data_IF_139151129713
#
_entry.id   IF_139151129713
#
_cell.length_a   1.000
_cell.length_b   1.000
_cell.length_c   1.000
_cell.angle_alpha   90.00
_cell.angle_beta   90.00
_cell.angle_gamma   90.00
#
_symmetry.space_group_name_H-M   'P 1'
#
loop_
_entity.id
_entity.type
_entity.pdbx_description
1 polymer ?
#
# COMPACT_ATOMS: atom_id res chain seq x y z
N UNK A 1 -4.11 56.28 -44.50
CA UNK A 1 -4.91 56.03 -43.49
C UNK A 1 -5.03 54.15 -43.38
N UNK A 2 -5.16 53.68 -44.23
CA UNK A 2 -5.48 52.33 -44.48
C UNK A 2 -4.76 51.27 -44.51
N UNK A 3 -3.26 51.77 -44.42
CA UNK A 3 -1.73 51.02 -44.16
C UNK A 3 -1.66 50.67 -42.75
N UNK A 4 -1.89 52.14 -41.73
CA UNK A 4 -1.99 51.58 -40.29
C UNK A 4 -2.96 50.54 -39.72
N UNK A 5 -3.90 50.53 -39.91
CA UNK A 5 -5.00 49.84 -39.32
C UNK A 5 -5.00 47.87 -40.13
N UNK A 6 -3.79 47.67 -40.89
CA UNK A 6 -3.66 46.50 -41.36
C UNK A 6 -2.43 45.55 -40.04
N UNK A 7 -1.36 46.49 -39.74
CA UNK A 7 -0.64 46.03 -39.04
C UNK A 7 -1.07 45.97 -37.62
N UNK A 8 -1.93 46.86 -37.25
CA UNK A 8 -2.56 46.36 -35.78
C UNK A 8 -3.47 45.40 -35.37
N UNK A 9 -3.82 45.05 -36.68
CA UNK A 9 -4.55 43.56 -36.92
C UNK A 9 -3.92 42.61 -36.67
N UNK A 10 -2.66 42.54 -37.51
CA UNK A 10 -1.71 41.15 -37.75
C UNK A 10 -1.32 41.03 -36.37
N UNK A 11 -0.43 42.32 -35.84
CA UNK A 11 0.43 41.58 -34.53
C UNK A 11 -0.77 41.41 -33.17
N UNK A 12 -2.11 41.53 -33.28
CA UNK A 12 -3.16 41.03 -32.54
C UNK A 12 -3.66 39.47 -32.94
N UNK A 13 -3.23 39.01 -33.63
CA UNK A 13 -3.44 37.80 -33.90
C UNK A 13 -2.23 36.66 -33.74
N UNK A 14 -1.14 37.39 -33.68
CA UNK A 14 0.22 36.36 -33.06
C UNK A 14 0.65 36.68 -31.64
N UNK A 15 0.02 37.16 -30.87
CA UNK A 15 -0.32 37.38 -29.46
C UNK A 15 -1.26 36.33 -29.07
N UNK A 16 -2.23 35.67 -29.66
CA UNK A 16 -3.27 34.62 -29.08
C UNK A 16 -2.67 32.98 -29.23
N UNK A 17 -1.62 32.89 -29.93
CA UNK A 17 -1.50 31.96 -30.03
C UNK A 17 -0.34 30.91 -29.50
N UNK A 18 -0.24 31.40 -28.52
CA UNK A 18 1.26 31.15 -27.40
C UNK A 18 0.54 30.64 -26.31
N UNK A 19 -0.68 30.52 -26.53
CA UNK A 19 -1.07 29.57 -25.15
C UNK A 19 -0.94 28.14 -25.41
N UNK A 20 0.77 28.18 -25.35
CA UNK A 20 1.55 26.80 -25.35
C UNK A 20 0.47 26.17 -24.49
N UNK A 21 -0.02 25.09 -24.96
CA UNK A 21 -0.31 23.50 -24.43
C UNK A 21 1.48 23.21 -23.55
N UNK A 22 1.47 23.57 -22.28
CA UNK A 22 2.47 22.86 -21.45
C UNK A 22 2.58 21.29 -21.77
N UNK A 23 3.16 20.91 -22.89
CA UNK A 23 3.15 19.37 -23.09
C UNK A 23 3.44 18.86 -21.59
N UNK A 24 2.46 17.90 -21.22
CA UNK A 24 2.74 17.39 -19.67
C UNK A 24 3.72 16.45 -19.83
N UNK A 25 4.93 17.31 -18.54
CA UNK A 25 6.37 16.52 -18.84
C UNK A 25 6.00 15.40 -18.02
N UNK A 26 6.85 14.20 -18.88
CA UNK A 26 7.12 13.06 -18.44
C UNK A 26 7.84 12.64 -16.97
N UNK A 27 7.34 11.97 -15.87
CA UNK A 27 8.59 11.42 -14.74
C UNK A 27 8.57 10.41 -14.93
N UNK A 28 9.59 9.91 -13.98
CA UNK A 28 10.40 8.82 -13.53
C UNK A 28 9.82 8.84 -12.20
N UNK A 29 8.92 7.20 -11.28
CA UNK A 29 8.66 6.85 -10.46
C UNK A 29 9.19 5.59 -10.45
N UNK A 30 9.41 5.59 -9.07
CA UNK A 30 9.77 4.46 -8.23
C UNK A 30 8.44 3.70 -7.69
N UNK A 31 8.09 2.64 -8.34
CA UNK A 31 6.29 2.01 -7.94
C UNK A 31 6.30 0.80 -7.59
N UNK A 32 5.44 0.28 -5.89
CA UNK A 32 5.22 -0.75 -5.16
C UNK A 32 4.03 -1.66 -5.05
N UNK A 33 3.73 -1.11 -5.83
CA UNK A 33 2.46 -1.86 -6.22
C UNK A 33 2.74 -2.87 -6.63
N UNK A 34 1.44 -4.13 -6.76
CA UNK A 34 1.51 -4.95 -8.05
C UNK A 34 1.56 -4.12 -9.19
N UNK A 35 2.21 -5.14 -10.34
CA UNK A 35 2.49 -4.30 -12.14
C UNK A 35 0.99 -4.40 -12.33
N UNK A 36 0.15 -5.08 -12.37
CA UNK A 36 -1.50 -4.60 -12.51
C UNK A 36 -1.71 -3.68 -11.88
N UNK A 37 -1.79 -3.04 -10.35
CA UNK A 37 -2.45 -1.69 -10.15
C UNK A 37 -1.10 -0.91 -10.43
N UNK A 38 -0.06 -1.51 -11.14
CA UNK A 38 0.63 -0.09 -10.99
C UNK A 38 0.22 0.33 -12.77
N UNK A 39 -0.02 -0.43 -13.39
CA UNK A 39 -0.55 -0.42 -14.70
C UNK A 39 -1.85 0.58 -14.86
N UNK A 40 -2.82 0.37 -13.57
CA UNK A 40 -3.95 1.06 -13.42
C UNK A 40 -3.94 2.63 -13.39
N UNK A 41 -2.96 2.75 -12.24
CA UNK A 41 -2.68 4.24 -11.89
C UNK A 41 -1.91 4.47 -12.42
N UNK A 42 -0.89 4.20 -13.56
CA UNK A 42 -0.35 5.39 -14.85
C UNK A 42 -1.61 5.38 -15.42
N UNK A 43 -2.38 4.61 -15.81
CA UNK A 43 -3.20 5.04 -17.03
C UNK A 43 -4.12 5.67 -16.49
N UNK A 44 -4.37 5.93 -15.33
CA UNK A 44 -5.31 7.00 -14.40
C UNK A 44 -4.55 8.13 -14.70
N UNK A 45 -3.84 8.34 -13.93
CA UNK A 45 -2.82 9.72 -14.18
C UNK A 45 -2.59 10.10 -15.59
N UNK A 46 -2.30 9.14 -16.41
CA UNK A 46 -2.35 9.71 -17.94
C UNK A 46 -3.66 9.80 -18.95
N UNK A 47 -4.52 9.24 -17.86
CA UNK A 47 -6.50 9.84 -18.65
C UNK A 47 -6.68 11.70 -18.01
N UNK A 48 -6.06 11.43 -17.40
CA UNK A 48 -6.41 12.50 -16.23
C UNK A 48 -5.85 14.01 -16.37
N UNK A 49 -4.34 13.55 -16.44
CA UNK A 49 -3.35 14.87 -16.69
C UNK A 49 -2.55 14.54 -18.00
N UNK A 50 -2.78 13.83 -19.18
CA UNK A 50 -1.44 13.89 -19.76
C UNK A 50 -0.06 13.40 -19.79
N UNK A 51 -0.06 13.49 -18.52
CA UNK A 51 1.62 13.07 -17.84
C UNK A 51 1.62 11.46 -18.19
N UNK A 52 2.78 11.27 -18.68
CA UNK A 52 3.49 9.73 -18.63
C UNK A 52 4.10 9.94 -16.93
N UNK A 53 3.78 8.24 -16.38
CA UNK A 53 4.78 8.14 -15.99
C UNK A 53 5.84 6.94 -16.26
N UNK A 54 6.67 7.21 -15.93
CA UNK A 54 7.89 6.26 -16.65
C UNK A 54 7.94 5.32 -15.33
N UNK A 55 7.27 4.34 -15.26
CA UNK A 55 7.81 3.19 -14.03
C UNK A 55 8.54 2.14 -14.09
N UNK A 56 9.55 2.29 -12.58
CA UNK A 56 10.25 1.01 -12.69
C UNK A 56 9.30 0.13 -11.21
N UNK A 57 8.71 -0.95 -11.24
CA UNK A 57 8.49 -1.73 -10.37
C UNK A 57 9.37 -2.03 -9.15
N UNK A 58 9.36 -2.04 -8.06
CA UNK A 58 9.72 -2.94 -7.21
C UNK A 58 9.47 -2.94 -5.69
N UNK A 59 9.70 -3.74 -5.06
CA UNK A 59 9.41 -4.29 -3.94
C UNK A 59 9.18 -2.58 -2.78
N UNK A 60 8.35 -3.24 -2.00
CA UNK A 60 8.40 -1.78 -0.74
C UNK A 60 10.52 -1.90 0.01
N UNK A 61 10.72 -3.14 -0.08
CA UNK A 61 12.48 -3.37 0.55
C UNK A 61 13.05 -2.91 -0.42
N UNK A 62 12.87 -3.05 -1.34
CA UNK A 62 14.18 -2.43 -2.50
C UNK A 62 13.89 -1.18 -2.84
N UNK A 63 12.87 -0.05 -2.75
CA UNK A 63 12.42 0.94 -2.65
C UNK A 63 13.44 1.76 -1.76
N UNK A 64 13.09 1.38 -0.56
CA UNK A 64 13.88 1.56 0.47
C UNK A 64 15.57 1.86 0.17
N UNK A 65 15.92 0.57 0.06
CA UNK A 65 17.45 0.35 -0.43
C UNK A 65 18.05 1.09 -1.63
N UNK A 66 17.21 1.22 -2.70
CA UNK A 66 17.49 2.23 -3.58
C UNK A 66 17.07 3.72 -3.07
N UNK A 67 16.46 4.13 -2.08
CA UNK A 67 16.26 5.59 -1.64
C UNK A 67 17.36 5.53 -0.53
N UNK A 68 18.07 4.79 0.04
CA UNK A 68 19.20 5.28 0.66
C UNK A 68 20.76 4.91 0.24
N UNK A 69 20.53 4.22 -1.03
CA UNK A 69 21.69 4.28 -2.14
C UNK A 69 21.74 5.50 -3.04
N UNK A 70 21.07 5.93 -2.92
CA UNK A 70 20.80 6.89 -3.96
C UNK A 70 21.05 8.31 -3.68
N UNK A 71 20.31 8.90 -2.02
CA UNK A 71 20.66 9.91 -1.31
C UNK A 71 22.21 10.56 -1.38
N UNK A 72 21.69 12.14 -1.48
CA UNK A 72 20.92 12.70 -1.63
C UNK A 72 20.52 13.16 -3.06
N UNK A 73 20.74 12.52 -4.52
CA UNK A 73 20.30 12.84 -5.99
C UNK A 73 19.76 11.21 -6.30
N UNK A 74 18.30 11.60 -6.33
CA UNK A 74 17.22 10.45 -6.53
C UNK A 74 17.26 10.18 -7.99
N UNK A 75 17.22 9.17 -8.91
CA UNK A 75 16.87 9.09 -10.59
C UNK A 75 15.65 9.30 -10.57
N UNK A 76 14.87 9.19 -9.74
CA UNK A 76 13.59 9.21 -9.80
C UNK A 76 12.73 10.66 -9.44
N UNK A 77 11.73 11.38 -9.68
CA UNK A 77 11.31 12.22 -9.40
C UNK A 77 9.87 12.06 -7.88
N UNK A 78 9.45 10.90 -7.62
CA UNK A 78 7.89 10.39 -7.15
C UNK A 78 8.46 8.81 -6.78
N UNK A 79 7.79 8.32 -5.33
CA UNK A 79 7.86 7.27 -5.06
C UNK A 79 6.23 7.55 -5.27
N UNK A 80 5.50 6.18 -5.98
CA UNK A 80 4.08 5.87 -6.44
C UNK A 80 3.60 4.54 -5.52
N UNK A 81 2.58 4.45 -4.31
CA UNK A 81 2.40 2.87 -3.83
C UNK A 81 2.94 2.57 -3.00
N UNK A 82 4.41 2.92 -2.66
CA UNK A 82 5.26 2.39 -1.73
C UNK A 82 4.58 1.94 -0.22
N UNK A 83 5.11 1.19 0.82
CA UNK A 83 4.70 1.17 2.09
C UNK A 83 4.86 1.78 2.75
N UNK A 84 3.60 2.22 3.66
CA UNK A 84 4.06 3.40 5.04
C UNK A 84 5.79 3.85 5.52
N UNK A 85 6.18 2.77 6.21
CA UNK A 85 7.15 3.46 6.60
C UNK A 85 8.50 3.76 5.74
N UNK A 86 7.77 3.37 4.70
CA UNK A 86 9.20 4.05 3.17
C UNK A 86 8.26 5.68 3.57
N UNK A 87 7.27 6.13 3.46
CA UNK A 87 6.97 7.34 3.68
C UNK A 87 7.78 8.01 4.89
N UNK A 88 7.36 7.61 5.76
CA UNK A 88 7.74 8.15 7.59
C UNK A 88 9.50 8.25 7.16
N UNK A 89 10.38 7.21 6.60
CA UNK A 89 11.77 7.06 6.51
C UNK A 89 11.69 8.47 5.55
N UNK A 90 11.47 8.49 4.43
CA UNK A 90 11.47 9.50 3.35
C UNK A 90 11.43 11.05 4.27
N UNK A 91 10.36 11.27 5.14
CA UNK A 91 10.37 12.15 5.57
C UNK A 91 11.20 12.72 6.73
N UNK A 92 11.87 11.36 7.80
CA UNK A 92 12.60 11.63 8.71
C UNK A 92 13.82 11.99 8.00
N UNK A 93 14.52 11.44 6.88
CA UNK A 93 15.41 11.49 6.19
C UNK A 93 15.72 13.12 5.48
N UNK A 94 15.10 13.69 5.28
CA UNK A 94 14.39 15.07 4.83
C UNK A 94 14.63 15.01 3.34
N UNK A 95 14.39 13.63 2.48
CA UNK A 95 14.32 13.54 1.21
C UNK A 95 13.23 13.90 0.72
N UNK A 96 12.03 14.09 0.75
CA UNK A 96 11.06 14.43 0.34
C UNK A 96 10.52 16.07 0.31
N UNK A 97 10.19 16.47 -0.94
CA UNK A 97 9.36 18.20 -0.88
C UNK A 97 8.17 18.13 -0.78
N UNK A 98 7.98 18.90 0.78
CA UNK A 98 6.67 18.45 0.95
C UNK A 98 5.19 19.75 -0.08
N UNK A 99 4.20 19.11 0.13
CA UNK A 99 3.27 20.13 -0.60
C UNK A 99 1.81 19.55 -0.48
N UNK A 100 1.28 20.74 0.65
CA UNK A 100 -0.37 20.18 1.17
C UNK A 100 -1.19 20.48 -0.38
N UNK A 101 -1.26 19.27 -0.16
CA UNK A 101 -2.48 19.60 -1.54
C UNK A 101 -4.00 19.53 -1.46
N UNK A 102 -4.64 20.48 -1.85
CA UNK A 102 -5.70 20.88 -1.55
C UNK A 102 -6.83 19.87 -1.87
N UNK A 103 -6.33 19.05 -2.86
CA UNK A 103 -7.20 17.72 -3.07
C UNK A 103 -7.27 16.82 -1.75
N UNK A 104 -6.70 16.57 -0.98
CA UNK A 104 -6.36 15.67 0.05
C UNK A 104 -7.29 16.68 1.52
N UNK A 105 -7.86 18.02 1.48
CA UNK A 105 -8.73 18.87 2.47
C UNK A 105 -10.05 17.84 2.43
N UNK A 106 -9.82 17.48 4.00
CA UNK A 106 -11.11 16.49 4.48
C UNK A 106 -10.77 15.38 4.69
N UNK A 107 -9.73 14.65 4.04
CA UNK A 107 -9.12 13.23 4.13
C UNK A 107 -8.98 12.94 5.36
N UNK A 108 -9.32 11.52 5.91
CA UNK A 108 -8.66 11.71 7.43
C UNK A 108 -7.28 11.65 7.57
N UNK A 109 -6.23 11.90 8.84
CA UNK A 109 -5.23 12.15 8.80
C UNK A 109 -4.78 10.83 8.78
N UNK A 110 -5.24 9.81 8.76
CA UNK A 110 -4.88 8.34 8.34
C UNK A 110 -4.20 7.68 7.18
N UNK A 111 -4.33 8.71 5.92
CA UNK A 111 -3.98 8.45 5.22
C UNK A 111 -3.10 9.73 4.80
N UNK A 112 -3.14 10.61 5.44
CA UNK A 112 -1.65 11.66 4.72
C UNK A 112 -1.19 12.30 6.20
N UNK A 113 0.16 12.55 5.81
CA UNK A 113 1.11 13.48 6.72
C UNK A 113 0.51 14.83 6.66
N UNK A 114 0.20 15.60 7.60
CA UNK A 114 -0.67 16.92 8.04
C UNK A 114 0.56 18.07 7.40
N UNK A 115 1.77 17.79 7.49
CA UNK A 115 2.83 18.98 6.45
C UNK A 115 2.60 18.60 4.78
N UNK A 116 2.24 17.69 4.39
CA UNK A 116 2.25 17.13 3.02
C UNK A 116 3.88 16.73 2.46
N UNK A 117 4.14 15.81 3.55
CA UNK A 117 5.21 15.24 3.22
C UNK A 117 5.13 13.59 2.43
N UNK A 118 4.15 13.02 2.48
CA UNK A 118 3.64 11.80 1.98
C UNK A 118 1.89 11.74 2.19
N UNK A 119 1.22 10.91 1.24
CA UNK A 119 -0.02 10.10 1.14
C UNK A 119 -0.14 9.12 0.98
N UNK A 120 -1.00 8.58 1.42
CA UNK A 120 -1.12 6.98 1.53
C UNK A 120 -2.55 7.27 0.40
N UNK A 121 -2.33 6.89 -0.79
CA UNK A 121 -3.43 6.65 -1.90
C UNK A 121 -4.93 5.90 -2.13
N UNK A 122 -4.50 4.83 -0.89
CA UNK A 122 -5.21 3.75 -0.57
C UNK A 122 -4.73 3.17 0.57
N UNK A 123 -5.19 2.08 1.30
CA UNK A 123 -4.96 1.50 2.42
C UNK A 123 -5.37 0.24 2.16
N UNK A 124 -4.61 -1.28 3.33
CA UNK A 124 -5.71 -2.29 2.75
C UNK A 124 -5.11 -2.97 4.42
N UNK A 125 -6.30 -3.69 4.29
CA UNK A 125 -6.07 -4.33 5.57
C UNK A 125 -5.81 -6.09 5.77
N UNK A 126 -5.58 -6.40 7.18
CA UNK A 126 -4.69 -7.61 7.09
C UNK A 126 -6.18 -8.29 7.51
N UNK A 127 -6.31 -9.83 6.85
CA UNK A 127 -7.59 -10.50 7.12
C UNK A 127 -6.92 -12.22 7.35
N UNK A 128 -7.85 -12.55 7.53
CA UNK A 128 -7.86 -13.78 7.77
C UNK A 128 -8.09 -14.85 5.70
N UNK A 129 -7.66 -15.71 5.71
CA UNK A 129 -8.10 -16.69 4.21
C UNK A 129 -8.41 -18.12 4.46
N UNK A 130 -9.16 -18.69 4.64
CA UNK A 130 -9.29 -19.64 4.54
C UNK A 130 -9.91 -20.77 3.40
N UNK A 131 -9.62 -21.89 2.48
CA UNK A 131 -9.71 -22.65 1.74
C UNK A 131 -11.08 -23.23 2.09
N UNK A 132 -12.60 -23.21 1.44
CA UNK A 132 -13.45 -23.10 1.55
C UNK A 132 -13.42 -25.09 1.59
N UNK A 133 -12.97 -25.37 0.60
CA UNK A 133 -13.45 -26.87 0.29
C UNK A 133 -12.79 -27.62 1.38
N UNK A 134 -11.52 -27.32 1.66
CA UNK A 134 -10.79 -27.71 2.87
C UNK A 134 -11.37 -28.17 4.63
N UNK A 135 -11.83 -26.69 4.97
CA UNK A 135 -12.66 -26.21 5.76
C UNK A 135 -13.72 -27.44 6.42
N UNK A 136 -14.43 -27.36 4.79
CA UNK A 136 -15.79 -27.90 4.92
C UNK A 136 -15.47 -29.26 5.06
N UNK A 137 -14.48 -30.09 4.47
CA UNK A 137 -14.44 -31.44 4.80
C UNK A 137 -13.74 -31.77 5.82
N UNK A 138 -13.02 -30.63 6.32
CA UNK A 138 -12.90 -30.94 8.43
C UNK A 138 -13.45 -30.69 9.18
N UNK A 139 -14.86 -30.06 8.69
CA UNK A 139 -16.09 -29.86 9.18
C UNK A 139 -15.86 -28.72 10.44
N UNK A 140 -14.42 -27.83 10.11
CA UNK A 140 -14.35 -27.00 10.54
C UNK A 140 -15.11 -25.38 10.02
N UNK A 141 -14.97 -24.19 11.03
CA UNK A 141 -15.55 -22.83 10.89
C UNK A 141 -14.38 -22.00 10.35
N UNK A 142 -14.66 -21.27 9.65
CA UNK A 142 -13.47 -19.70 9.53
C UNK A 142 -13.38 -19.11 10.80
N UNK A 143 -12.25 -19.06 10.89
CA UNK A 143 -11.75 -18.37 12.37
C UNK A 143 -12.11 -16.59 12.30
N UNK A 144 -12.64 -16.30 13.31
CA UNK A 144 -13.15 -15.08 13.50
C UNK A 144 -12.78 -14.04 14.29
N UNK A 145 -11.43 -14.81 15.04
CA UNK A 145 -10.35 -13.96 16.17
C UNK A 145 -8.63 -14.41 15.77
N UNK A 146 -8.21 -12.97 16.01
CA UNK A 146 -6.57 -13.65 16.03
C UNK A 146 -6.08 -14.90 16.78
N UNK A 147 -6.88 -14.35 17.84
CA UNK A 147 -6.91 -16.30 19.15
C UNK A 147 -7.26 -17.42 19.13
N UNK A 148 -8.05 -17.04 17.63
CA UNK A 148 -8.62 -18.82 17.16
C UNK A 148 -7.82 -19.68 16.44
N UNK A 149 -6.48 -18.64 16.03
CA UNK A 149 -5.64 -19.59 15.35
C UNK A 149 -4.08 -20.16 16.13
N UNK A 150 -4.62 -19.81 17.83
CA UNK A 150 -3.98 -20.52 18.40
C UNK A 150 -4.60 -21.85 18.74
N UNK A 151 -5.43 -22.48 18.20
CA UNK A 151 -6.37 -23.81 18.62
C UNK A 151 -4.90 -24.84 17.70
N UNK A 152 -4.49 -25.72 18.62
CA UNK A 152 -4.04 -26.61 18.05
C UNK A 152 -4.16 -27.47 17.33
N UNK A 153 -5.87 -27.44 16.46
CA UNK A 153 -6.27 -27.99 15.46
C UNK A 153 -5.40 -27.61 14.71
N UNK A 154 -5.23 -26.36 14.40
CA UNK A 154 -4.26 -25.48 13.18
C UNK A 154 -3.10 -25.67 12.79
N UNK A 155 -2.74 -26.91 13.58
CA UNK A 155 -1.00 -27.43 13.59
C UNK A 155 -0.67 -27.33 12.33
N UNK A 156 0.46 -26.79 11.86
CA UNK A 156 0.57 -27.29 10.23
C UNK A 156 -0.14 -26.44 8.95
N UNK A 157 -1.40 -26.20 9.40
CA UNK A 157 -2.33 -26.07 8.13
C UNK A 157 -2.27 -24.28 8.27
N UNK A 158 -1.54 -23.53 8.98
CA UNK A 158 -1.10 -21.83 8.66
C UNK A 158 -0.10 -21.55 7.67
N UNK A 159 -0.56 -20.64 6.89
CA UNK A 159 0.64 -19.97 6.54
C UNK A 159 1.00 -18.43 6.47
N UNK A 160 2.10 -17.75 6.40
CA UNK A 160 1.60 -16.30 6.82
C UNK A 160 3.56 -15.46 6.16
N UNK A 161 3.53 -14.69 5.51
CA UNK A 161 4.61 -14.06 5.11
C UNK A 161 5.52 -13.58 6.60
N UNK A 162 7.20 -13.49 6.05
CA UNK A 162 7.78 -13.01 7.09
C UNK A 162 8.00 -11.68 7.01
N UNK A 163 8.04 -11.43 8.63
CA UNK A 163 8.17 -9.99 8.49
C UNK A 163 10.04 -9.88 8.22
N UNK A 164 10.90 -10.75 8.18
CA UNK A 164 12.10 -10.05 7.42
C UNK A 164 12.48 -9.94 6.14
N UNK A 165 11.40 -10.40 5.39
CA UNK A 165 11.31 -10.19 3.81
C UNK A 165 10.12 -9.50 3.40
N UNK A 166 8.84 -9.42 3.92
CA UNK A 166 7.61 -8.51 3.68
C UNK A 166 7.37 -7.12 4.41
N UNK A 167 6.82 -6.18 4.16
CA UNK A 167 6.37 -5.07 4.38
C UNK A 167 5.20 -5.40 5.31
N UNK A 168 4.71 -6.48 3.97
CA UNK A 168 3.20 -6.35 4.60
C UNK A 168 3.40 -7.36 6.23
N UNK A 169 3.79 -8.43 5.74
CA UNK A 169 4.28 -9.06 7.43
C UNK A 169 5.05 -7.97 8.54
N UNK A 170 5.56 -7.24 8.24
CA UNK A 170 5.93 -6.51 9.30
C UNK A 170 4.76 -5.75 9.64
N UNK A 171 4.51 -5.23 8.72
CA UNK A 171 3.10 -4.13 9.26
C UNK A 171 1.70 -5.08 10.37
N UNK A 172 1.90 -6.78 10.14
CA UNK A 172 1.29 -7.71 11.04
C UNK A 172 1.73 -7.59 12.24
N UNK A 173 3.07 -7.47 12.35
CA UNK A 173 3.56 -8.00 13.49
C UNK A 173 3.51 -6.72 14.42
N UNK A 174 3.20 -5.35 13.73
CA UNK A 174 3.39 -4.26 14.48
C UNK A 174 1.64 -4.20 15.26
N UNK A 175 0.82 -4.99 14.38
CA UNK A 175 -0.56 -5.12 14.51
C UNK A 175 -0.77 -5.70 16.05
N UNK A 176 -0.11 -7.03 15.59
CA UNK A 176 -0.16 -7.81 16.80
C UNK A 176 0.45 -7.57 18.09
N UNK A 177 1.58 -6.34 18.13
CA UNK A 177 2.48 -5.43 19.29
C UNK A 177 1.31 -4.69 19.92
N UNK A 178 0.69 -3.86 18.76
CA UNK A 178 -0.29 -2.78 19.46
C UNK A 178 -1.82 -3.44 19.60
N UNK A 179 -2.22 -4.72 19.57
CA UNK A 179 -3.49 -5.32 19.97
C UNK A 179 -2.87 -5.75 21.16
N UNK A 180 -1.84 -6.03 21.40
CA UNK A 180 -1.77 -6.79 22.83
C UNK A 180 -0.61 -6.02 23.70
N UNK A 181 0.11 -5.30 23.33
CA UNK A 181 1.39 -4.82 23.94
C UNK A 181 2.40 -5.96 23.78
N UNK A 182 3.37 -5.22 23.97
CA UNK A 182 4.79 -5.31 23.23
C UNK A 182 4.95 -6.56 23.72
N UNK A 183 4.65 -7.37 25.05
CA UNK A 183 4.81 -7.83 25.98
C UNK A 183 4.24 -9.34 25.34
N UNK A 184 2.59 -9.12 25.27
CA UNK A 184 2.29 -10.20 25.89
C UNK A 184 1.84 -10.32 24.05
N UNK A 185 2.12 -9.09 23.14
CA UNK A 185 2.18 -9.50 21.16
C UNK A 185 2.74 -10.55 21.09
N UNK A 186 4.68 -10.36 21.51
CA UNK A 186 5.59 -11.24 21.23
C UNK A 186 5.53 -12.64 21.96
N UNK A 187 4.47 -12.95 22.56
CA UNK A 187 3.56 -14.00 23.15
C UNK A 187 2.87 -14.53 22.70
N UNK A 188 2.09 -13.77 21.76
CA UNK A 188 0.93 -14.08 21.25
C UNK A 188 1.60 -14.46 19.86
N UNK A 189 2.88 -14.34 19.33
CA UNK A 189 3.55 -14.42 18.33
C UNK A 189 4.19 -15.86 18.23
N UNK A 190 4.44 -16.22 19.78
CA UNK A 190 5.80 -16.88 19.64
C UNK A 190 4.13 -18.41 19.74
N UNK A 191 2.94 -18.08 20.06
CA UNK A 191 2.04 -19.24 20.27
C UNK A 191 1.69 -19.45 18.57
N UNK A 192 1.28 -18.36 17.90
CA UNK A 192 0.91 -18.75 16.73
C UNK A 192 2.02 -19.21 15.83
N UNK A 193 3.45 -19.29 15.79
CA UNK A 193 3.92 -19.93 15.61
C UNK A 193 4.19 -21.60 15.38
N UNK A 194 3.67 -22.25 16.56
CA UNK A 194 3.77 -23.16 16.90
C UNK A 194 2.83 -24.00 15.75
N UNK A 195 1.61 -23.21 15.29
CA UNK A 195 0.68 -23.35 14.15
C UNK A 195 1.40 -23.01 12.97
N UNK A 196 2.01 -22.16 12.83
CA UNK A 196 2.24 -22.29 11.30
C UNK A 196 3.11 -22.90 11.06
N UNK A 197 2.99 -23.54 9.45
CA UNK A 197 3.62 -24.43 8.75
C UNK A 197 5.12 -23.75 8.13
N UNK A 198 5.09 -22.55 7.60
CA UNK A 198 6.29 -21.71 6.89
C UNK A 198 5.93 -20.61 6.57
N UNK A 199 6.48 -19.45 7.00
CA UNK A 199 6.94 -17.90 6.18
C UNK A 199 7.04 -18.11 4.96
N UNK A 200 6.08 -17.35 4.07
CA UNK A 200 6.31 -16.85 2.97
C UNK A 200 7.36 -15.94 2.59
N UNK A 201 8.10 -15.74 1.16
CA UNK A 201 8.99 -14.32 0.98
C UNK A 201 7.99 -12.90 0.57
N UNK A 202 7.04 -13.41 0.24
CA UNK A 202 5.81 -12.50 0.01
C UNK A 202 4.30 -12.41 0.43
N UNK A 203 3.92 -11.06 0.73
CA UNK A 203 2.86 -10.61 1.73
C UNK A 203 1.34 -11.31 0.61
N UNK A 204 1.43 -11.80 -0.85
CA UNK A 204 0.35 -12.30 -1.53
C UNK A 204 0.61 -14.04 -1.49
N UNK A 205 1.53 -14.81 -1.18
CA UNK A 205 2.24 -16.16 -1.35
C UNK A 205 1.29 -16.80 -0.51
N UNK A 206 0.34 -16.20 0.82
CA UNK A 206 -0.47 -17.22 1.63
C UNK A 206 -1.58 -17.45 0.98
N UNK A 207 -2.14 -16.03 -0.16
CA UNK A 207 -3.36 -16.07 -0.37
C UNK A 207 -3.71 -17.16 -1.93
N UNK A 208 -2.26 -17.62 -2.42
CA UNK A 208 -2.38 -18.11 -3.61
C UNK A 208 -2.17 -19.70 -3.39
N UNK A 209 -1.32 -20.26 -2.24
CA UNK A 209 -1.02 -21.08 -1.29
C UNK A 209 -2.34 -21.66 -0.66
N UNK A 210 -3.01 -21.28 -0.23
CA UNK A 210 -4.56 -21.40 1.02
C UNK A 210 -5.62 -21.58 -0.68
N UNK A 211 -5.77 -20.60 -1.75
CA UNK A 211 -6.71 -20.93 -2.71
C UNK A 211 -6.53 -22.07 -3.78
N UNK A 212 -5.22 -22.59 -4.21
CA UNK A 212 -4.51 -23.85 -4.84
C UNK A 212 -5.15 -25.05 -3.41
N UNK A 213 -5.27 -24.80 -2.58
CA UNK A 213 -5.51 -25.97 -1.20
C UNK A 213 -4.53 -26.59 -0.69
N UNK A 214 -3.59 -26.04 -0.79
CA UNK A 214 -1.69 -26.45 -0.17
C UNK A 214 -2.48 -26.16 1.49
N UNK A 215 -2.75 -25.26 2.01
CA UNK A 215 -2.94 -25.62 3.37
C UNK A 215 -4.33 -24.50 3.49
N UNK A 216 -4.97 -24.53 5.04
CA UNK A 216 -6.55 -24.29 4.74
C UNK A 216 -6.48 -22.87 5.74
N UNK A 217 -5.34 -22.61 6.11
CA UNK A 217 -5.77 -21.14 6.76
C UNK A 217 -4.33 -20.17 6.10
N UNK A 218 -4.65 -18.96 5.72
CA UNK A 218 -3.49 -17.79 5.63
C UNK A 218 -4.15 -16.69 6.45
N UNK A 219 -2.88 -16.04 6.74
CA UNK A 219 -2.93 -14.20 7.23
C UNK A 219 -2.32 -13.73 5.72
N UNK A 220 -3.01 -12.40 5.44
CA UNK A 220 -2.91 -11.76 4.26
C UNK A 220 -3.28 -10.31 3.89
N UNK A 221 -3.21 -9.89 3.12
CA UNK A 221 -4.04 -8.74 2.96
C UNK A 221 -5.60 -8.87 2.56
N UNK A 222 -6.13 -7.88 2.27
CA UNK A 222 -7.70 -8.19 1.12
C UNK A 222 -8.12 -7.74 0.27
N UNK A 223 -6.65 -7.29 -0.67
CA UNK A 223 -6.81 -6.65 -1.85
C UNK A 223 -6.16 -7.98 -2.82
N UNK A 224 -5.38 -9.06 -1.85
CA UNK A 224 -4.98 -10.20 -2.09
C UNK A 224 -6.45 -11.02 -2.17
N UNK A 225 -6.54 -11.40 -1.24
CA UNK A 225 -7.87 -12.53 -1.20
C UNK A 225 -9.23 -11.91 -1.87
N UNK A 226 -9.29 -10.40 -2.40
CA UNK A 226 -10.37 -10.28 -3.69
C UNK A 226 -9.69 -10.32 -5.24
N UNK A 227 -8.76 -10.73 -5.52
CA UNK A 227 -8.29 -10.53 -6.34
C UNK A 227 -8.79 -12.06 -7.33
N UNK A 228 -7.71 -12.86 -5.96
CA UNK A 228 -8.27 -14.32 -6.08
C UNK A 228 -9.57 -15.17 -5.99
N UNK A 229 -10.72 -14.04 -5.31
CA UNK A 229 -11.84 -14.48 -5.60
C UNK A 229 -12.50 -14.10 -6.90
N UNK A 230 -11.79 -12.78 -7.29
CA UNK A 230 -12.38 -13.11 -8.81
C UNK A 230 -11.79 -13.79 -10.26
N UNK A 231 -10.37 -14.21 -9.60
CA UNK A 231 -10.07 -15.65 -10.21
C UNK A 231 -10.40 -16.44 -10.31
N UNK A 232 -11.56 -16.78 -9.12
CA UNK A 232 -12.45 -18.32 -9.01
C UNK A 232 -11.73 -19.41 -7.97
N UNK A 233 -11.01 -18.63 -7.31
CA UNK A 233 -10.59 -19.80 -6.35
C UNK A 233 -11.58 -19.96 -5.49
N UNK A 234 -11.54 -20.89 -4.45
CA UNK A 234 -12.54 -21.05 -3.42
C UNK A 234 -11.90 -21.09 -2.04
N UNK A 235 -12.22 -19.83 -1.90
CA UNK A 235 -11.47 -18.43 -0.66
C UNK A 235 -12.93 -18.33 0.22
N UNK A 236 -13.06 -18.17 1.60
CA UNK A 236 -13.12 -18.08 2.38
C UNK A 236 -12.10 -16.65 3.17
N UNK A 237 -12.75 -15.68 3.54
CA UNK A 237 -11.82 -14.38 4.87
C UNK A 237 -12.98 -14.04 5.44
N UNK A 238 -11.92 -13.64 6.53
CA UNK A 238 -12.87 -13.13 7.83
C UNK A 238 -11.98 -11.88 8.13
N UNK A 239 -12.30 -10.55 9.12
CA UNK A 239 -11.56 -9.85 9.67
C UNK A 239 -11.75 -10.37 11.30
N UNK A 240 -10.71 -10.07 12.11
CA UNK A 240 -10.76 -10.54 13.56
C UNK A 240 -11.29 -9.69 14.17
N UNK A 241 -12.01 -9.66 14.89
CA UNK A 241 -13.21 -9.15 15.86
C UNK A 241 -12.70 -8.23 16.82
N UNK A 242 -11.15 -8.49 16.96
CA UNK A 242 -9.97 -7.67 18.11
C UNK A 242 -10.10 -5.92 17.44
N UNK A 243 -10.16 -6.33 15.96
CA UNK A 243 -10.11 -5.04 15.04
C UNK A 243 -8.68 -5.75 14.43
N UNK A 244 -8.15 -4.91 12.86
CA UNK A 244 -7.24 -5.21 11.97
C UNK A 244 -6.07 -4.25 12.28
N UNK A 245 -4.67 -4.39 11.19
CA UNK A 245 -3.72 -3.49 10.91
C UNK A 245 -4.42 -3.12 9.74
N UNK A 246 -3.06 -2.71 9.26
CA UNK A 246 -3.42 -1.92 7.73
C UNK A 246 -2.53 -1.53 7.11
N UNK A 247 -1.73 -1.04 6.06
CA UNK A 247 -0.52 -1.13 5.65
C UNK A 247 -1.07 0.43 4.30
N UNK A 248 -0.35 1.54 4.07
CA UNK A 248 -0.83 2.74 3.05
C UNK A 248 -0.17 2.65 2.03
N UNK A 249 -0.42 2.97 0.83
CA UNK A 249 0.30 3.07 -0.13
C UNK A 249 0.79 4.24 -0.47
N UNK A 250 1.79 4.18 -0.05
CA UNK A 250 2.72 5.36 0.33
C UNK A 250 3.30 5.89 -1.34
N UNK A 251 2.85 7.44 -1.72
CA UNK A 251 2.92 8.37 -2.53
C UNK A 251 3.73 9.63 -2.10
N UNK A 252 5.28 10.49 -2.38
CA UNK A 252 5.50 11.35 -2.04
C UNK A 252 6.59 11.59 -3.39
N UNK A 253 6.85 12.95 -3.27
CA UNK A 253 7.57 13.40 -4.07
C UNK A 253 9.13 14.08 -3.46
N UNK A 254 10.17 13.44 -4.63
CA UNK A 254 11.37 13.35 -3.58
C UNK A 254 12.07 15.18 -3.79
N UNK A 255 12.65 15.05 -3.31
CA UNK A 255 13.44 16.34 -3.20
C UNK A 255 13.93 17.12 -3.49
N UNK A 256 14.75 16.21 -5.47
CA UNK A 256 16.00 16.71 -5.83
C UNK A 256 14.93 16.73 -7.24
N UNK A 257 13.52 16.99 -7.15
CA UNK A 257 13.17 16.95 -8.26
C UNK A 257 12.99 18.28 -9.11
N UNK A 258 13.17 17.96 -10.73
CA UNK A 258 12.91 19.61 -11.18
C UNK A 258 11.69 20.12 -12.14
N UNK A 259 10.62 18.78 -12.01
CA UNK A 259 9.79 18.36 -11.88
C UNK A 259 8.25 18.59 -10.98
N UNK A 260 8.43 19.46 -9.91
CA UNK A 260 7.72 19.78 -8.60
C UNK A 260 6.29 20.03 -8.75
N UNK A 261 6.03 20.75 -10.47
CA UNK A 261 5.07 21.45 -10.82
C UNK A 261 4.03 20.01 -10.86
N UNK A 262 4.45 19.59 -12.02
CA UNK A 262 4.14 17.83 -12.28
C UNK A 262 3.92 16.77 -11.61
N UNK A 263 4.52 16.84 -10.43
CA UNK A 263 4.46 15.75 -9.08
C UNK A 263 3.09 15.93 -8.29
N UNK A 264 3.50 17.86 -8.38
CA UNK A 264 2.30 18.17 -7.28
C UNK A 264 0.58 17.60 -8.18
N UNK A 265 0.80 17.79 -9.30
CA UNK A 265 -0.45 17.51 -10.05
C UNK A 265 -0.84 16.39 -10.03
N UNK A 266 0.50 15.14 -9.87
CA UNK A 266 -0.06 13.87 -9.48
C UNK A 266 -0.82 13.51 -8.36
N UNK A 267 -0.08 14.22 -7.20
CA UNK A 267 -0.67 14.46 -6.04
C UNK A 267 -2.03 14.31 -5.88
N UNK A 268 -2.44 15.47 -6.78
CA UNK A 268 -3.68 16.16 -6.38
C UNK A 268 -4.85 15.53 -7.05
N UNK A 269 -4.46 14.67 -8.44
CA UNK A 269 -5.31 13.48 -9.09
C UNK A 269 -5.81 12.54 -8.01
N UNK A 270 -4.55 11.96 -7.20
CA UNK A 270 -4.29 10.65 -6.42
C UNK A 270 -5.26 10.96 -5.08
N UNK A 271 -5.64 12.21 -5.04
CA UNK A 271 -6.62 12.68 -3.90
C UNK A 271 -8.19 12.86 -4.56
N UNK A 272 -7.96 12.02 -5.62
CA UNK A 272 -9.56 12.55 -6.03
C UNK A 272 -10.64 11.30 -5.82
N UNK A 273 -11.96 12.06 -6.17
CA UNK A 273 -12.98 10.87 -5.81
C UNK A 273 -12.88 9.89 -6.63
N UNK A 274 -12.63 10.03 -8.21
CA UNK A 274 -12.46 9.42 -9.30
C UNK A 274 -11.36 8.46 -9.07
N UNK A 275 -10.27 8.65 -8.13
CA UNK A 275 -8.91 7.89 -8.40
C UNK A 275 -9.67 6.72 -6.89
N UNK A 276 -10.22 7.36 -5.97
CA UNK A 276 -10.69 6.07 -4.76
C UNK A 276 -11.63 5.72 -5.02
N UNK A 277 -12.34 5.69 -6.45
CA UNK A 277 -13.38 4.73 -6.29
C UNK A 277 -13.14 3.90 -7.77
N UNK A 278 -12.13 4.15 -8.14
CA UNK A 278 -11.28 3.06 -9.30
C UNK A 278 -10.16 2.18 -7.74
N UNK A 279 -9.63 2.44 -6.96
CA UNK A 279 -9.34 1.78 -5.89
C UNK A 279 -9.78 1.17 -5.00
N UNK A 280 -11.00 1.51 -4.66
CA UNK A 280 -11.71 1.00 -3.86
C UNK A 280 -12.82 -0.42 -4.64
N UNK A 281 -12.67 -0.01 -5.91
CA UNK A 281 -13.18 -1.08 -6.93
C UNK A 281 -12.28 -2.63 -7.21
N UNK A 282 -11.25 -2.33 -6.82
CA UNK A 282 -10.43 -3.44 -6.75
C UNK A 282 -9.67 -3.69 -5.23
N UNK A 283 -10.32 -3.50 -4.26
CA UNK A 283 -10.53 -3.69 -2.77
C UNK A 283 -9.47 -2.99 -2.13
N UNK A 284 -8.82 -1.83 -2.07
CA UNK A 284 -8.54 -1.15 -1.65
C UNK A 284 -9.24 -0.28 -0.57
N UNK A 285 -8.88 0.04 0.47
CA UNK A 285 -9.77 1.38 1.74
C UNK A 285 -9.12 2.40 1.34
N UNK A 286 -10.25 3.33 0.94
CA UNK A 286 -9.55 4.82 0.24
C UNK A 286 -9.36 5.93 1.26
N UNK A 287 -9.11 6.94 0.69
CA UNK A 287 -9.10 8.26 1.30
C UNK A 287 -10.25 8.92 1.39
N UNK A 288 -11.52 8.79 0.04
CA UNK A 288 -12.71 9.54 0.07
C UNK A 288 -13.79 7.98 0.43
N UNK A 289 -14.78 8.31 0.58
CA UNK A 289 -15.81 7.50 0.86
C UNK A 289 -15.79 6.59 -0.71
N UNK A 290 -15.90 5.48 -0.46
CA UNK A 290 -16.24 4.72 -2.09
C UNK A 290 -16.73 3.35 -1.90
N UNK A 291 -17.44 3.03 -2.71
CA UNK A 291 -18.26 1.56 -2.34
C UNK A 291 -17.16 0.47 -2.93
N UNK A 292 -16.18 -0.34 -1.55
CA UNK A 292 -15.42 -1.42 -1.68
C UNK A 292 -15.91 -2.50 -1.86
N UNK A 293 -15.00 -2.97 -2.74
CA UNK A 293 -15.27 -4.42 -3.27
C UNK A 293 -15.81 -5.45 -2.68
N UNK A 294 -14.79 -5.55 -1.54
CA UNK A 294 -15.17 -6.77 -0.44
C UNK A 294 -16.16 -6.14 1.06
N UNK A 295 -15.69 -4.82 1.27
CA UNK A 295 -16.92 -4.36 2.29
C UNK A 295 -17.71 -3.75 2.11
N UNK A 296 -18.04 -3.66 0.91
CA UNK A 296 -19.17 -2.43 0.59
C UNK A 296 -19.02 -1.07 1.06
N UNK A 297 -19.85 -0.70 1.89
CA UNK A 297 -19.41 0.91 2.79
C UNK A 297 -19.05 0.46 3.94
N UNK A 298 -19.17 -0.34 4.76
CA UNK A 298 -18.84 -0.45 6.28
C UNK A 298 -16.87 -1.16 6.02
N UNK A 299 -16.18 -0.07 6.98
CA UNK A 299 -15.30 -0.27 6.35
C UNK A 299 -14.37 -1.12 8.15
N UNK A 300 -13.38 -1.77 7.99
CA UNK A 300 -12.89 -2.85 9.33
C UNK A 300 -12.57 -1.79 10.04
N UNK A 301 -12.55 -2.73 11.15
CA UNK A 301 -12.37 -1.72 12.33
C UNK A 301 -10.40 -2.50 12.88
N UNK A 302 -10.04 -0.48 12.54
CA UNK A 302 -8.69 -0.53 12.48
C UNK A 302 -8.11 -0.62 13.75
N UNK A 303 -7.02 -1.19 14.01
CA UNK A 303 -6.13 -1.04 15.17
C UNK A 303 -5.05 0.35 14.91
N UNK A 304 -5.28 1.16 16.30
CA UNK A 304 -4.33 2.34 15.90
C UNK A 304 -3.03 2.23 16.06
N UNK A 305 -2.18 2.12 14.76
CA UNK A 305 -1.37 2.10 14.62
C UNK A 305 -0.30 2.94 14.81
N UNK A 306 0.57 2.98 15.56
CA UNK A 306 2.11 4.49 15.69
C UNK A 306 3.02 3.60 14.18
N UNK A 307 2.72 4.01 13.17
CA UNK A 307 3.54 4.00 11.93
C UNK A 307 4.73 4.71 11.83
N UNK A 308 4.76 5.33 12.44
CA UNK A 308 6.53 6.01 12.77
C UNK A 308 7.06 5.39 13.75
N UNK A 309 6.18 4.71 14.65
CA UNK A 309 7.29 3.66 15.73
C UNK A 309 7.87 2.68 14.75
N UNK A 310 6.46 2.29 14.02
CA UNK A 310 6.85 0.85 13.44
C UNK A 310 7.83 0.88 12.39
N UNK A 311 8.43 2.27 11.75
CA UNK A 311 9.52 2.43 10.79
C UNK A 311 10.86 2.31 11.45
N UNK A 312 10.76 2.92 12.65
CA UNK A 312 11.66 3.04 13.85
C UNK A 312 12.20 1.66 14.20
N UNK A 313 11.32 1.06 15.21
CA UNK A 313 11.80 -0.17 15.79
C UNK A 313 11.68 -1.44 14.39
N UNK A 314 11.66 -1.06 13.29
CA UNK A 314 11.68 -2.53 12.58
C UNK A 314 12.82 -3.36 12.37
N UNK A 315 14.20 -2.71 12.52
CA UNK A 315 16.00 -3.29 12.91
C UNK A 315 15.52 -4.34 14.00
N UNK A 316 15.40 -3.44 14.97
CA UNK A 316 14.94 -4.28 16.54
C UNK A 316 14.48 -5.37 16.90
N UNK A 317 12.48 -5.19 16.40
CA UNK A 317 11.90 -6.43 16.37
C UNK A 317 12.20 -7.24 15.24
N UNK A 318 13.07 -7.25 14.24
CA UNK A 318 13.28 -8.42 13.13
C UNK A 318 15.02 -9.05 14.35
N UNK A 319 15.55 -8.38 14.73
CA UNK A 319 16.46 -9.16 15.89
C UNK A 319 15.52 -9.79 17.16
N UNK A 320 14.73 -9.19 17.33
CA UNK A 320 13.90 -10.42 18.23
C UNK A 320 13.22 -11.57 17.56
N UNK A 321 12.67 -11.52 16.26
CA UNK A 321 12.02 -12.36 15.72
C UNK A 321 13.19 -13.64 15.46
N UNK A 322 14.69 -13.03 14.79
CA UNK A 322 15.70 -14.13 14.69
C UNK A 322 15.71 -14.75 15.89
N UNK A 323 15.91 -14.33 16.77
CA UNK A 323 16.02 -14.89 18.66
C UNK A 323 14.91 -16.00 18.78
N UNK A 324 13.59 -15.57 18.55
CA UNK A 324 12.61 -16.31 19.11
C UNK A 324 11.86 -17.50 18.29
N UNK A 325 12.06 -16.74 16.87
CA UNK A 325 10.97 -17.50 15.84
C UNK A 325 12.03 -18.58 14.85
N UNK A 326 11.34 -19.15 13.89
CA UNK A 326 11.42 -19.43 13.31
C UNK A 326 12.84 -18.74 11.96
N UNK A 327 13.20 -18.62 11.57
CA UNK A 327 14.04 -17.93 10.14
C UNK A 327 13.85 -18.60 8.99
N UNK A 328 13.34 -19.79 8.63
CA UNK A 328 13.71 -20.72 7.56
C UNK A 328 12.85 -20.70 6.63
N UNK A 329 12.30 -20.35 5.38
CA UNK A 329 11.53 -20.35 4.23
C UNK A 329 11.56 -21.45 3.57
N UNK A 330 10.96 -22.25 4.23
CA UNK A 330 10.59 -23.37 3.33
C UNK A 330 9.78 -23.37 2.00
#
# INVERSE_FOLDING_TARGET
MREKFIAVVVAAIFSVALAGSALAEDINAYMATSPDNNAKIVKFIKDKTGITVNQTFQSCGEVEAKLKAEAPNFSAEMVIGACSPQGYLAKKSGWTLPYVSPAWKGVPEVFMDPQGHFYHMSTFSFVLVGNKDRLAKAGYKMPESWKDLLDPKWKGEIVMPSPLSSGTANMMRFTFLALYGDAEGWKFIEALDKNIHHYSRSGNAPTDLVGRGEFMLGITSDENVKKRIDDGYPLLWSIPKEGTGYDGTTSFILKTTKKAATCKKIIDVLGSQEFSDMMAAIGYVTPRPAKNALYGTTLPKFVNLDLGKAADDKEKNNDIWKQKLRTEFK
#
